data_IF_908820159263
#
_entry.id   IF_908820159263
#
_cell.length_a   1.000
_cell.length_b   1.000
_cell.length_c   1.000
_cell.angle_alpha   90.00
_cell.angle_beta   90.00
_cell.angle_gamma   90.00
#
_symmetry.space_group_name_H-M   'P 1'
#
loop_
_entity.id
_entity.type
_entity.pdbx_description
1 polymer ?
#
# COMPACT_ATOMS: atom_id res chain seq x y z
N UNK A 1 -1.34 -3.68 7.10
CA UNK A 1 -2.22 -5.64 6.19
C UNK A 1 -1.25 -6.38 6.63
N UNK A 2 -1.85 -7.33 6.92
CA UNK A 2 -0.86 -8.47 7.69
C UNK A 2 -0.22 -9.20 6.78
N UNK A 3 -0.21 -9.24 5.49
CA UNK A 3 0.04 -9.91 4.12
C UNK A 3 1.64 -8.68 4.05
N UNK A 4 2.18 -7.83 4.28
CA UNK A 4 3.29 -7.18 4.38
C UNK A 4 4.74 -7.61 5.67
N UNK A 5 3.86 -8.74 6.77
CA UNK A 5 4.91 -9.19 7.94
C UNK A 5 5.10 -10.77 7.51
N UNK A 6 6.73 -10.96 7.44
CA UNK A 6 6.99 -12.41 7.91
C UNK A 6 6.45 -12.87 9.01
N UNK A 7 5.45 -13.80 9.40
CA UNK A 7 4.70 -14.03 10.38
C UNK A 7 5.56 -15.60 10.76
N UNK A 8 6.61 -15.83 9.71
CA UNK A 8 7.51 -17.29 9.77
C UNK A 8 7.91 -17.33 11.20
N UNK A 9 8.63 -16.04 12.20
CA UNK A 9 9.08 -15.84 13.45
C UNK A 9 8.11 -17.05 14.34
N UNK A 10 6.48 -16.45 14.06
CA UNK A 10 5.71 -17.41 14.98
C UNK A 10 5.12 -18.42 14.53
N UNK A 11 5.55 -19.47 13.74
CA UNK A 11 4.77 -20.60 13.36
C UNK A 11 3.92 -20.80 12.91
N UNK A 12 3.46 -19.47 12.05
CA UNK A 12 1.98 -19.28 11.11
C UNK A 12 2.19 -19.08 9.74
N UNK A 13 1.53 -19.96 9.39
CA UNK A 13 1.09 -20.21 7.71
C UNK A 13 0.15 -19.53 7.49
N UNK A 14 -0.35 -18.74 6.67
CA UNK A 14 -1.66 -17.71 6.09
C UNK A 14 -2.34 -17.90 4.99
N UNK A 15 -2.83 -18.15 4.68
CA UNK A 15 -3.54 -18.12 2.88
C UNK A 15 -4.33 -17.03 3.08
N UNK A 16 -4.51 -16.02 1.40
CA UNK A 16 -5.70 -15.41 1.07
C UNK A 16 -6.19 -16.24 0.02
N UNK A 17 -7.41 -17.07 0.34
CA UNK A 17 -8.29 -17.16 -0.71
C UNK A 17 -9.04 -16.31 -1.53
N UNK A 18 -9.33 -16.19 -2.87
CA UNK A 18 -10.11 -15.50 -3.41
C UNK A 18 -10.78 -16.51 -4.95
N UNK A 19 -12.07 -16.50 -4.56
CA UNK A 19 -12.59 -17.78 -5.79
C UNK A 19 -13.93 -17.16 -5.70
N UNK A 20 -14.51 -18.06 -6.62
CA UNK A 20 -15.81 -17.34 -6.91
C UNK A 20 -17.23 -18.01 -5.24
N UNK A 21 -16.35 -18.45 -4.33
CA UNK A 21 -17.47 -18.85 -3.52
C UNK A 21 -16.78 -17.85 -2.21
N UNK A 22 -15.67 -17.95 -2.09
CA UNK A 22 -15.13 -17.11 -0.59
C UNK A 22 -14.30 -16.19 -1.08
N UNK A 23 -13.59 -14.82 -0.46
CA UNK A 23 -12.70 -14.09 0.01
C UNK A 23 -12.54 -14.27 1.44
N UNK A 24 -10.86 -15.08 1.75
CA UNK A 24 -10.84 -15.17 3.32
C UNK A 24 -9.53 -15.28 3.16
N UNK A 25 -9.15 -14.34 4.36
CA UNK A 25 -8.17 -14.43 5.12
C UNK A 25 -7.50 -15.73 6.31
N UNK A 26 -7.04 -16.83 5.89
CA UNK A 26 -6.86 -17.95 7.30
C UNK A 26 -5.70 -18.24 7.11
N UNK A 27 -5.36 -18.46 8.54
CA UNK A 27 -3.43 -19.17 8.39
C UNK A 27 -3.95 -20.35 9.69
N UNK A 28 -2.80 -20.99 9.55
CA UNK A 28 -2.55 -22.31 10.60
C UNK A 28 -1.30 -22.61 11.20
N UNK A 29 -1.16 -22.75 12.49
CA UNK A 29 -0.11 -22.74 13.13
C UNK A 29 0.75 -24.18 12.58
N UNK A 30 2.05 -24.14 12.69
CA UNK A 30 3.02 -25.27 12.33
C UNK A 30 3.78 -26.31 13.19
N UNK A 31 3.66 -25.28 14.54
CA UNK A 31 4.69 -25.89 15.65
C UNK A 31 3.86 -26.03 16.90
N UNK A 32 3.94 -27.86 17.51
CA UNK A 32 3.01 -28.43 18.05
C UNK A 32 2.94 -27.65 19.40
N UNK A 33 1.79 -27.82 20.11
CA UNK A 33 1.84 -27.26 21.75
C UNK A 33 1.57 -25.42 21.25
N UNK A 34 2.00 -25.13 20.36
CA UNK A 34 1.79 -23.67 20.69
C UNK A 34 0.28 -23.37 19.89
N UNK A 35 -0.52 -22.22 20.88
CA UNK A 35 -1.77 -21.64 20.09
C UNK A 35 -1.27 -20.31 19.86
N UNK A 36 -2.40 -19.96 19.06
CA UNK A 36 -2.33 -18.39 18.74
C UNK A 36 -3.83 -18.07 17.96
N UNK A 37 -3.87 -16.75 18.15
CA UNK A 37 -5.18 -16.34 17.81
C UNK A 37 -4.89 -14.68 17.22
N UNK A 38 -5.77 -14.21 16.78
CA UNK A 38 -5.66 -12.62 16.19
C UNK A 38 -7.38 -12.06 17.18
N UNK A 39 -6.97 -11.00 17.47
CA UNK A 39 -8.21 -10.65 18.31
C UNK A 39 -8.72 -9.12 18.19
N UNK A 40 -8.82 -8.80 17.58
CA UNK A 40 -9.60 -7.29 17.50
C UNK A 40 -9.88 -6.54 19.28
N UNK A 41 -8.79 -5.30 20.15
CA UNK A 41 -8.92 -5.40 21.01
C UNK A 41 -10.26 -3.95 21.05
N UNK A 42 -11.08 -3.44 22.26
CA UNK A 42 -12.00 -2.35 22.60
C UNK A 42 -11.61 -1.02 22.03
N UNK A 43 -9.96 -0.62 21.89
CA UNK A 43 -9.44 0.52 20.85
C UNK A 43 -9.68 0.44 19.41
N UNK A 44 -9.99 -0.74 18.53
CA UNK A 44 -9.94 -1.29 17.00
C UNK A 44 -8.09 -1.57 16.78
N UNK A 45 -7.21 -2.09 17.63
CA UNK A 45 -6.18 -2.92 17.21
C UNK A 45 -6.41 -3.88 17.12
N UNK A 46 -5.88 -4.12 15.77
CA UNK A 46 -5.91 -5.53 15.79
C UNK A 46 -4.35 -6.38 16.20
N UNK A 47 -4.35 -7.27 16.82
CA UNK A 47 -3.39 -8.07 17.99
C UNK A 47 -3.53 -9.42 17.38
N UNK A 48 -1.99 -9.90 17.84
CA UNK A 48 -1.66 -11.03 17.75
C UNK A 48 -1.29 -11.89 19.10
N UNK A 49 -1.73 -12.74 19.32
CA UNK A 49 -1.46 -13.41 20.83
C UNK A 49 -1.28 -14.82 20.60
N UNK A 50 0.15 -14.95 21.19
CA UNK A 50 0.46 -16.54 21.32
C UNK A 50 0.68 -17.22 23.00
N UNK A 51 0.28 -18.59 22.96
CA UNK A 51 0.71 -19.23 24.24
C UNK A 51 1.54 -19.95 24.13
N UNK A 52 2.13 -20.35 24.88
CA UNK A 52 3.41 -21.73 25.09
C UNK A 52 3.09 -22.25 26.12
N UNK A 53 3.69 -23.31 26.52
CA UNK A 53 3.42 -23.92 27.73
C UNK A 53 4.54 -23.57 28.39
N UNK A 54 5.86 -23.08 28.53
CA UNK A 54 7.07 -22.50 29.06
C UNK A 54 5.91 -21.17 29.66
N UNK A 55 5.28 -20.15 29.03
CA UNK A 55 5.05 -18.69 29.70
C UNK A 55 3.79 -19.07 30.45
N UNK A 56 2.69 -19.98 30.31
CA UNK A 56 2.03 -20.25 30.70
C UNK A 56 0.59 -18.97 30.59
N UNK A 57 0.94 -18.27 29.86
CA UNK A 57 -0.09 -17.21 29.45
C UNK A 57 0.11 -16.62 28.21
N UNK A 58 -0.94 -15.31 27.19
CA UNK A 58 -0.57 -15.30 26.21
C UNK A 58 -0.56 -14.20 26.17
N UNK A 59 1.01 -14.32 25.26
CA UNK A 59 2.01 -13.12 25.00
C UNK A 59 1.53 -12.68 23.46
N UNK A 60 1.56 -11.41 23.83
CA UNK A 60 1.04 -10.07 22.39
C UNK A 60 2.62 -10.27 21.89
N UNK A 61 2.51 -10.66 20.42
CA UNK A 61 3.64 -10.84 19.73
C UNK A 61 3.36 -9.58 18.62
N UNK A 62 2.56 -8.93 18.03
CA UNK A 62 2.36 -7.74 17.38
C UNK A 62 0.77 -7.32 17.74
N UNK A 63 0.94 -5.86 17.28
CA UNK A 63 -0.26 -5.31 17.16
C UNK A 63 -0.34 -4.46 16.11
N UNK A 64 -1.24 -3.60 15.51
CA UNK A 64 -1.54 -3.38 14.51
C UNK A 64 -1.18 -1.89 14.70
N UNK A 65 -0.23 -0.67 14.24
CA UNK A 65 -0.41 0.71 14.91
C UNK A 65 -1.61 1.39 14.38
N UNK A 66 -1.87 2.38 15.36
CA UNK A 66 -3.14 3.43 14.62
C UNK A 66 -2.03 4.52 14.75
N UNK A 67 -0.86 4.57 14.86
CA UNK A 67 -0.19 5.93 14.64
C UNK A 67 0.60 5.89 13.54
N UNK A 68 0.78 7.27 12.95
CA UNK A 68 1.79 7.68 11.66
C UNK A 68 1.30 6.92 10.95
N UNK A 69 2.56 6.57 10.01
CA UNK A 69 1.76 6.57 7.90
C UNK A 69 1.02 4.99 8.15
N UNK A 70 0.32 3.88 9.38
CA UNK A 70 -0.45 3.94 9.74
C UNK A 70 -1.71 3.93 9.29
N UNK A 71 -2.46 5.72 9.63
CA UNK A 71 -3.40 5.93 10.01
C UNK A 71 -3.79 6.49 8.06
N UNK A 72 -5.17 5.66 8.15
CA UNK A 72 -5.93 5.93 6.69
C UNK A 72 -5.84 7.58 6.03
N UNK A 73 -5.08 7.66 5.37
CA UNK A 73 -5.36 9.41 4.54
C UNK A 73 -4.82 10.58 5.39
N UNK A 74 -4.01 9.83 5.86
CA UNK A 74 -2.92 10.92 6.86
C UNK A 74 -1.97 11.91 5.92
N UNK A 75 -1.53 11.38 4.56
CA UNK A 75 -1.11 12.38 3.73
C UNK A 75 -2.48 12.37 2.45
N UNK A 76 -2.39 13.98 2.27
CA UNK A 76 -3.13 14.38 1.21
C UNK A 76 -3.18 13.31 -0.25
N UNK A 77 -3.95 13.64 -0.87
CA UNK A 77 -4.08 12.75 -2.21
C UNK A 77 -2.50 13.17 -2.83
N UNK A 78 -2.32 12.05 -3.89
CA UNK A 78 -1.03 12.15 -4.76
C UNK A 78 0.32 12.46 -3.65
N UNK A 79 -0.04 12.48 -2.08
CA UNK A 79 1.43 12.73 -1.12
C UNK A 79 1.82 10.75 -0.94
N UNK A 80 2.54 10.68 -0.43
CA UNK A 80 2.94 9.38 0.24
C UNK A 80 3.72 9.58 1.80
N UNK A 81 3.11 9.27 2.63
CA UNK A 81 3.75 8.83 4.43
C UNK A 81 5.02 8.45 4.17
N UNK A 82 6.28 8.82 4.71
CA UNK A 82 7.51 8.06 5.25
C UNK A 82 7.82 8.32 6.59
N UNK A 83 8.05 7.58 6.93
CA UNK A 83 8.55 7.40 8.39
C UNK A 83 10.00 8.30 9.10
N UNK A 84 10.97 7.92 7.83
CA UNK A 84 12.31 8.50 7.39
C UNK A 84 12.73 9.48 7.21
N UNK A 85 11.39 10.53 7.21
CA UNK A 85 11.30 12.03 6.48
C UNK A 85 10.98 12.45 7.38
N UNK A 86 11.45 13.76 7.71
CA UNK A 86 10.55 15.19 8.18
C UNK A 86 10.57 16.22 7.42
N UNK A 87 9.64 17.05 6.47
CA UNK A 87 7.61 15.99 7.58
C UNK A 87 7.41 14.81 6.82
N UNK A 88 6.78 14.27 7.34
CA UNK A 88 6.55 12.57 7.20
C UNK A 88 5.81 12.13 5.61
N UNK A 89 4.69 13.61 5.76
CA UNK A 89 4.50 13.46 4.06
C UNK A 89 5.03 14.10 2.79
N UNK A 90 4.96 13.34 1.67
CA UNK A 90 5.84 13.71 0.56
C UNK A 90 5.15 13.74 -1.00
N UNK A 91 5.03 14.77 -1.33
CA UNK A 91 4.69 15.18 -2.30
C UNK A 91 5.41 13.99 -3.48
N UNK A 92 4.47 12.90 -4.37
CA UNK A 92 5.05 12.63 -5.64
C UNK A 92 5.76 13.05 -6.60
N UNK A 93 7.07 12.51 -6.81
CA UNK A 93 7.41 13.02 -8.05
C UNK A 93 6.68 14.04 -8.95
N UNK A 94 6.53 14.68 -9.59
CA UNK A 94 5.85 15.41 -10.68
C UNK A 94 4.68 16.53 -10.02
N UNK A 95 4.14 16.09 -8.50
CA UNK A 95 3.48 17.33 -8.16
C UNK A 95 4.22 17.93 -7.13
N UNK A 96 3.63 18.80 -6.46
CA UNK A 96 4.19 20.12 -5.84
C UNK A 96 3.15 20.43 -4.57
N UNK A 97 3.48 21.11 -3.52
CA UNK A 97 2.32 21.76 -2.41
C UNK A 97 1.73 22.61 -3.33
N UNK A 98 0.19 22.49 -2.66
CA UNK A 98 -0.48 23.91 -3.76
C UNK A 98 -0.33 24.85 -2.70
N UNK A 99 -0.32 24.79 -1.59
CA UNK A 99 0.35 25.99 -0.59
C UNK A 99 1.95 26.07 -0.32
N UNK A 100 2.41 27.15 -0.80
CA UNK A 100 3.49 27.41 -0.27
C UNK A 100 3.96 28.37 0.95
N UNK A 101 2.53 28.72 1.12
CA UNK A 101 2.75 29.74 2.45
C UNK A 101 2.55 28.97 3.75
N UNK A 102 1.58 27.63 4.05
CA UNK A 102 1.86 27.37 5.15
C UNK A 102 2.88 26.56 5.77
N UNK A 103 3.48 26.91 6.37
CA UNK A 103 4.61 26.19 7.16
C UNK A 103 5.14 24.75 7.21
N UNK A 104 6.08 24.91 6.76
CA UNK A 104 6.63 23.10 7.04
C UNK A 104 6.39 22.81 8.60
N UNK A 105 6.17 23.59 9.42
CA UNK A 105 5.82 23.20 10.74
C UNK A 105 4.62 22.45 11.45
N UNK A 106 3.55 22.49 10.18
CA UNK A 106 2.34 22.81 11.33
C UNK A 106 1.24 21.28 10.91
N UNK A 107 2.45 20.54 10.17
CA UNK A 107 1.81 18.72 10.37
C UNK A 107 0.45 18.60 9.46
N UNK A 108 0.15 20.19 9.09
CA UNK A 108 -1.59 19.67 7.95
C UNK A 108 -1.02 19.60 6.83
N UNK A 109 -1.85 18.75 6.33
CA UNK A 109 -2.42 17.92 5.09
C UNK A 109 -1.73 18.84 3.99
N UNK A 110 -0.36 18.98 3.17
CA UNK A 110 0.11 19.58 2.30
C UNK A 110 -0.75 19.01 0.82
N UNK A 111 -1.49 19.80 0.20
CA UNK A 111 -2.15 19.35 -0.75
C UNK A 111 -1.33 19.29 -1.97
N UNK A 112 -1.29 17.86 -2.58
CA UNK A 112 0.06 17.51 -3.40
C UNK A 112 -0.97 17.85 -5.00
N UNK A 113 -0.50 18.87 -5.91
CA UNK A 113 -1.07 19.30 -6.83
C UNK A 113 -0.13 19.50 -7.94
N UNK A 114 -0.57 18.90 -9.04
CA UNK A 114 0.47 17.92 -10.35
C UNK A 114 1.29 19.59 -10.99
N UNK A 115 2.35 19.15 -11.09
CA UNK A 115 2.58 20.47 -11.77
C UNK A 115 2.54 20.54 -13.14
N UNK A 116 2.65 19.46 -14.23
CA UNK A 116 2.35 19.71 -15.24
C UNK A 116 0.84 18.93 -15.90
N UNK A 117 -0.16 19.92 -16.79
CA UNK A 117 -1.35 18.96 -16.88
C UNK A 117 -0.91 17.93 -17.48
N UNK A 118 -1.60 16.57 -17.83
CA UNK A 118 -1.60 15.56 -18.47
C UNK A 118 -1.95 15.58 -20.04
N UNK A 119 -1.16 15.31 -20.78
CA UNK A 119 -2.04 15.01 -22.76
C UNK A 119 -2.51 13.71 -22.82
N UNK A 120 -2.42 12.81 -22.05
CA UNK A 120 -2.60 11.31 -22.06
C UNK A 120 -1.69 10.77 -23.66
N UNK A 121 -1.50 11.14 -24.38
CA UNK A 121 -0.71 10.66 -25.34
C UNK A 121 0.38 10.60 -25.45
N UNK A 122 1.38 11.59 -24.69
CA UNK A 122 3.05 11.66 -24.34
C UNK A 122 2.87 11.77 -22.89
N UNK A 123 2.00 10.92 -22.23
CA UNK A 123 2.36 11.27 -20.83
C UNK A 123 3.16 9.69 -20.42
N UNK A 124 4.10 9.36 -19.45
CA UNK A 124 4.91 8.07 -19.36
C UNK A 124 5.14 8.35 -18.01
N UNK A 125 5.74 6.75 -17.41
CA UNK A 125 5.25 6.81 -15.78
C UNK A 125 6.51 6.73 -14.92
N UNK A 126 6.16 7.39 -13.78
CA UNK A 126 7.11 7.26 -12.44
C UNK A 126 7.10 6.41 -11.58
N UNK A 127 8.33 5.54 -11.45
CA UNK A 127 8.36 4.22 -10.55
C UNK A 127 8.59 4.65 -9.07
N UNK A 128 7.66 4.50 -8.46
CA UNK A 128 7.53 4.33 -7.27
C UNK A 128 7.82 2.69 -6.39
N UNK A 129 9.15 2.68 -5.75
CA UNK A 129 9.83 1.88 -4.86
C UNK A 129 9.02 1.57 -3.44
N UNK A 130 8.62 0.29 -3.56
CA UNK A 130 8.51 0.03 -1.80
C UNK A 130 7.75 0.82 -1.24
N UNK A 131 6.39 0.75 -2.02
CA UNK A 131 5.25 1.49 -1.95
C UNK A 131 3.73 0.35 -1.46
N UNK A 132 3.17 0.30 -0.11
CA UNK A 132 1.50 0.34 0.25
C UNK A 132 1.34 1.07 -1.18
N UNK A 133 0.47 -0.42 -1.85
CA UNK A 133 -0.53 0.70 -3.09
C UNK A 133 -1.58 1.95 -2.83
N UNK A 134 -2.20 2.44 -3.68
CA UNK A 134 -2.88 3.08 -2.88
C UNK A 134 -4.26 2.50 -2.44
N UNK A 135 -4.89 2.94 -2.33
CA UNK A 135 -6.65 3.20 -1.82
C UNK A 135 -6.79 2.23 -3.21
N UNK A 136 -7.79 1.31 -3.36
CA UNK A 136 -8.50 0.48 -4.55
C UNK A 136 -10.09 1.20 -4.43
N UNK A 137 -10.79 1.78 -3.94
CA UNK A 137 -11.54 2.80 -3.31
C UNK A 137 -11.77 3.56 -3.99
N UNK A 138 -12.92 3.83 -4.90
CA UNK A 138 -13.20 4.88 -5.93
C UNK A 138 -12.40 4.44 -7.73
N UNK A 139 -12.16 3.30 -7.82
CA UNK A 139 -12.32 3.02 -8.65
C UNK A 139 -10.91 2.48 -8.99
N UNK A 140 -10.81 1.08 -9.54
CA UNK A 140 -10.14 0.48 -9.84
C UNK A 140 -10.32 -1.06 -10.90
N UNK A 141 -9.26 -1.35 -12.04
CA UNK A 141 -9.52 -2.07 -13.13
C UNK A 141 -8.80 -3.32 -12.54
N UNK A 142 -9.22 -4.41 -12.39
CA UNK A 142 -8.05 -5.40 -12.50
C UNK A 142 -7.96 -6.26 -13.13
N UNK A 143 -7.07 -6.92 -13.93
CA UNK A 143 -6.66 -8.48 -14.51
C UNK A 143 -6.07 -8.75 -14.38
N UNK A 144 -6.11 -10.48 -13.59
CA UNK A 144 -4.64 -10.99 -13.30
C UNK A 144 -4.15 -11.78 -14.29
N UNK A 145 -4.72 -11.65 -15.76
CA UNK A 145 -3.80 -12.63 -16.95
C UNK A 145 -2.78 -11.97 -17.26
N UNK A 146 -2.89 -10.67 -17.60
CA UNK A 146 -2.37 -10.09 -18.30
C UNK A 146 -0.91 -9.53 -17.37
N UNK A 147 0.10 -9.24 -18.02
CA UNK A 147 1.66 -9.14 -17.43
C UNK A 147 1.68 -7.55 -17.57
N UNK A 148 2.81 -7.06 -16.62
CA UNK A 148 2.73 -5.30 -16.36
C UNK A 148 3.29 -4.65 -17.51
N UNK A 149 4.31 -5.07 -19.33
CA UNK A 149 4.21 -4.35 -20.18
C UNK A 149 2.87 -4.07 -21.04
N UNK A 150 2.10 -5.42 -20.86
CA UNK A 150 0.65 -4.85 -21.19
C UNK A 150 -0.51 -4.01 -20.32
N UNK A 151 0.19 -4.17 -18.93
CA UNK A 151 -0.75 -3.19 -18.15
C UNK A 151 -0.42 -1.52 -18.64
N UNK A 152 0.91 -1.26 -18.93
CA UNK A 152 1.14 0.21 -18.99
C UNK A 152 1.07 0.44 -20.29
N UNK A 153 0.35 -0.43 -21.38
CA UNK A 153 0.18 -0.18 -22.61
C UNK A 153 -2.00 0.13 -22.47
N UNK A 154 -2.41 -0.75 -21.39
CA UNK A 154 -3.81 -0.08 -21.21
C UNK A 154 -3.98 0.98 -20.52
N UNK A 155 -3.12 1.52 -19.76
CA UNK A 155 -2.74 2.87 -18.51
C UNK A 155 -2.82 3.87 -19.23
N UNK A 156 -2.49 3.82 -20.61
CA UNK A 156 -1.52 4.72 -21.72
C UNK A 156 -3.12 4.67 -22.64
N UNK A 157 -3.23 3.96 -22.89
CA UNK A 157 -4.82 4.26 -23.57
C UNK A 157 -5.62 5.12 -23.17
N UNK A 158 -6.20 4.80 -21.99
CA UNK A 158 -6.98 5.35 -21.10
C UNK A 158 -7.04 6.27 -20.30
N UNK A 159 -7.21 7.71 -20.83
CA UNK A 159 -6.50 9.09 -20.69
C UNK A 159 -7.19 9.33 -18.64
N UNK A 160 -8.39 8.36 -18.41
CA UNK A 160 -8.34 8.28 -16.92
C UNK A 160 -7.26 7.70 -16.01
N UNK A 161 -6.59 6.74 -16.64
CA UNK A 161 -5.43 5.95 -15.93
C UNK A 161 -4.71 7.00 -15.38
N UNK A 162 -4.36 7.05 -13.42
CA UNK A 162 -3.63 7.78 -12.86
C UNK A 162 -2.08 6.89 -12.12
N UNK A 163 -2.44 5.72 -12.47
CA UNK A 163 -1.43 4.87 -12.37
C UNK A 163 -1.75 3.45 -12.46
N UNK A 164 0.01 2.45 -12.57
CA UNK A 164 -0.52 1.24 -12.70
C UNK A 164 0.37 0.10 -11.31
N UNK A 165 0.13 -1.21 -11.13
CA UNK A 165 0.97 -1.93 -10.48
C UNK A 165 0.63 -3.40 -10.94
N UNK A 166 1.52 -4.56 -10.98
CA UNK A 166 1.27 -5.96 -10.48
C UNK A 166 0.34 -6.06 -9.59
N UNK A 167 -0.64 -7.02 -9.57
CA UNK A 167 -1.62 -7.26 -8.86
C UNK A 167 -1.04 -8.60 -7.32
N UNK A 168 0.08 -9.42 -8.06
CA UNK A 168 0.96 -10.66 -7.36
C UNK A 168 2.40 -9.77 -7.49
N UNK A 169 3.11 -10.00 -6.67
CA UNK A 169 4.46 -9.78 -6.46
C UNK A 169 5.31 -11.03 -6.54
N UNK A 170 4.76 -12.29 -6.61
CA UNK A 170 5.52 -13.52 -6.78
C UNK A 170 6.11 -13.70 -8.25
N UNK A 171 7.18 -14.49 -8.23
CA UNK A 171 7.93 -15.19 -9.33
C UNK A 171 8.17 -13.68 -10.37
N UNK A 172 8.50 -12.62 -9.61
CA UNK A 172 8.86 -11.41 -10.56
C UNK A 172 7.79 -10.57 -11.38
N UNK A 173 6.48 -10.66 -10.57
CA UNK A 173 5.35 -10.02 -10.61
C UNK A 173 4.35 -10.52 -11.70
N UNK A 174 3.16 -10.38 -11.41
CA UNK A 174 1.73 -10.73 -12.13
C UNK A 174 0.78 -10.24 -12.22
N UNK A 175 -0.26 -10.00 -12.99
CA UNK A 175 -1.51 -9.20 -12.85
C UNK A 175 -1.29 -7.56 -13.47
N UNK A 176 -2.47 -7.13 -13.16
CA UNK A 176 -2.24 -5.78 -13.55
C UNK A 176 -3.60 -4.88 -12.79
N UNK A 177 -3.36 -4.27 -11.64
CA UNK A 177 -4.21 -3.38 -11.58
C UNK A 177 -4.29 -1.59 -12.07
N UNK A 178 -4.91 -0.93 -12.51
CA UNK A 178 -5.59 0.24 -12.86
C UNK A 178 -5.95 1.40 -11.60
N UNK A 179 -5.56 2.02 -11.51
CA UNK A 179 -6.44 3.31 -10.77
C UNK A 179 -6.64 4.51 -11.97
N UNK A 180 -8.16 5.16 -11.51
CA UNK A 180 -8.61 5.82 -12.16
C UNK A 180 -8.87 6.84 -11.48
N UNK A 181 -8.53 6.96 -10.19
CA UNK A 181 -9.18 7.84 -9.02
C UNK A 181 -7.93 8.87 -8.69
N UNK A 182 -7.78 9.52 -8.07
CA UNK A 182 -6.98 10.05 -7.19
C UNK A 182 -6.22 9.10 -6.50
N UNK A 183 -5.06 8.94 -5.88
CA UNK A 183 -4.07 8.70 -5.09
C UNK A 183 -4.23 8.10 -3.95
N UNK A 184 -4.66 7.67 -2.96
CA UNK A 184 -4.72 8.26 -1.56
C UNK A 184 -3.72 6.93 -0.65
N UNK A 185 -4.01 7.52 0.89
CA UNK A 185 -3.56 6.45 1.68
C UNK A 185 -2.31 5.80 1.16
N UNK A 186 -1.19 6.52 0.37
CA UNK A 186 -0.11 5.73 0.13
C UNK A 186 1.43 5.87 1.24
N UNK A 187 1.66 4.82 1.55
CA UNK A 187 3.24 4.75 2.50
C UNK A 187 4.60 4.54 1.53
N UNK A 188 5.50 4.64 2.12
CA UNK A 188 6.71 4.16 1.76
C UNK A 188 7.29 3.41 2.93
N UNK A 189 7.81 2.26 2.70
CA UNK A 189 8.20 1.25 3.85
C UNK A 189 9.90 1.31 3.07
N UNK A 190 10.95 0.98 4.20
CA UNK A 190 12.37 0.67 4.19
C UNK A 190 12.54 -0.26 2.91
N UNK A 191 12.26 -1.82 3.37
CA UNK A 191 12.37 -2.84 3.41
C UNK A 191 11.54 -3.98 2.60
N UNK A 192 10.05 -3.33 2.52
CA UNK A 192 9.24 -3.99 2.36
C UNK A 192 7.93 -3.30 1.17
N UNK A 193 6.79 -3.46 0.71
CA UNK A 193 6.29 -2.83 -0.14
C UNK A 193 6.17 -3.53 -1.82
N UNK A 194 5.54 -2.87 -2.73
CA UNK A 194 5.71 -2.82 -3.87
C UNK A 194 5.84 -2.11 -4.76
N UNK A 195 5.88 -1.96 -5.98
CA UNK A 195 6.27 -1.24 -7.05
C UNK A 195 4.67 -0.32 -7.52
N UNK A 196 4.68 0.56 -8.11
CA UNK A 196 4.15 1.52 -8.05
C UNK A 196 4.33 2.38 -9.58
N UNK A 197 3.50 2.50 -10.55
CA UNK A 197 3.71 3.20 -11.52
C UNK A 197 3.29 4.68 -11.98
N UNK A 198 3.39 5.53 -11.74
CA UNK A 198 2.36 6.58 -11.60
C UNK A 198 2.47 7.57 -12.75
N UNK A 199 1.29 7.79 -13.01
CA UNK A 199 1.22 8.87 -14.55
C UNK A 199 1.56 10.04 -14.55
N UNK A 200 2.86 10.42 -15.43
CA UNK A 200 3.29 11.94 -15.11
C UNK A 200 3.42 12.67 -16.57
N UNK A 201 3.38 13.86 -16.80
CA UNK A 201 3.66 14.60 -17.96
C UNK A 201 5.24 14.28 -18.44
N UNK A 202 5.94 13.68 -19.31
CA UNK A 202 6.96 13.50 -19.70
C UNK A 202 8.06 14.52 -19.46
N UNK A 203 7.79 15.44 -19.07
CA UNK A 203 8.70 17.02 -18.84
C UNK A 203 9.30 17.02 -17.12
N UNK A 204 7.97 15.93 -15.99
CA UNK A 204 8.27 16.25 -15.20
C UNK A 204 8.74 14.38 -14.34
N UNK A 205 9.68 13.74 -15.62
CA UNK A 205 9.74 12.38 -15.51
C UNK A 205 11.16 12.47 -14.71
#
# INVERSE_FOLDING_TARGET
IPEMQRWHYANIIYNMMENKEEVAYTYRITSPNLYSRFTLNSEGLLQLYTWTSERVEWNMVWVSSLTDCNIYGVCSPYAYCDMNTFPMCNCIKGFKSGNPQKSELDGELRECIRKTQLNCSGDNFFLMKNIKLPNTTGGVIVDRIIGLQECKERCNRNCNCTAFANTDIRDGGSGCVIWTAELEDIRRYADAGQDLYVRLAAIDL
#
